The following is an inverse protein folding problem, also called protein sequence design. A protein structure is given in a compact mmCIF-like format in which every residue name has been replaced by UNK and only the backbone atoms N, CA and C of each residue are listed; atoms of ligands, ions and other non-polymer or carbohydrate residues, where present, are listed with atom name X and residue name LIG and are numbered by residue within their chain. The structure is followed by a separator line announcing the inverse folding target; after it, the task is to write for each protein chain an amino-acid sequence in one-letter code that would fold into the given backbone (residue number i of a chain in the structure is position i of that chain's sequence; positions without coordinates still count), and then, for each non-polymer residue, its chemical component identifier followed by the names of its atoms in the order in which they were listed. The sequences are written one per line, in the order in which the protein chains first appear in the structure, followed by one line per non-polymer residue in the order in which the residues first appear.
data_IF_602960085026
#
_entry.id   IF_602960085026
#
_cell.length_a   1.000
_cell.length_b   1.000
_cell.length_c   1.000
_cell.angle_alpha   90.00
_cell.angle_beta   90.00
_cell.angle_gamma   90.00
#
_symmetry.space_group_name_H-M   'P 1'
#
loop_
_entity.id
_entity.type
_entity.pdbx_description
1 polymer ?
#
# COMPACT_ATOMS: atom_id res chain seq x y z
N UNK A 1 23.93 -59.03 -49.18
CA UNK A 1 24.73 -59.66 -47.40
C UNK A 1 24.64 -58.73 -46.68
N UNK A 2 24.38 -58.36 -45.57
CA UNK A 2 24.74 -59.29 -44.00
C UNK A 2 25.95 -58.77 -43.75
N UNK A 3 26.36 -57.98 -42.88
CA UNK A 3 25.88 -57.83 -41.74
C UNK A 3 26.29 -58.51 -40.62
N UNK A 4 27.45 -58.02 -39.42
CA UNK A 4 27.35 -58.18 -38.13
C UNK A 4 28.63 -57.51 -37.60
N UNK A 5 28.18 -56.28 -36.65
CA UNK A 5 29.20 -56.16 -35.34
C UNK A 5 28.88 -55.73 -34.44
N UNK A 6 27.51 -55.89 -33.46
CA UNK A 6 27.48 -55.96 -31.90
C UNK A 6 27.76 -54.71 -30.93
N UNK A 7 26.74 -54.83 -30.73
CA UNK A 7 26.35 -53.88 -29.27
C UNK A 7 27.54 -54.17 -28.26
N UNK A 8 28.16 -53.14 -28.25
CA UNK A 8 28.37 -52.73 -26.18
C UNK A 8 27.38 -51.78 -26.02
N UNK A 9 26.97 -51.87 -24.66
CA UNK A 9 26.35 -51.03 -23.82
C UNK A 9 26.92 -50.28 -22.80
N UNK A 10 26.86 -48.46 -22.82
CA UNK A 10 27.39 -47.97 -21.95
C UNK A 10 26.62 -47.31 -21.43
N UNK A 11 26.02 -47.33 -20.19
CA UNK A 11 25.31 -46.70 -19.73
C UNK A 11 25.68 -45.16 -19.16
N UNK A 12 24.98 -44.24 -19.95
CA UNK A 12 25.16 -42.35 -19.67
C UNK A 12 23.88 -42.16 -18.59
N UNK A 13 23.93 -42.38 -17.13
CA UNK A 13 23.07 -41.60 -16.55
C UNK A 13 23.66 -40.00 -16.54
N UNK A 14 22.31 -39.20 -17.07
CA UNK A 14 22.22 -37.94 -17.58
C UNK A 14 21.77 -37.46 -16.34
N UNK A 15 22.79 -36.69 -15.14
CA UNK A 15 21.89 -35.86 -13.94
C UNK A 15 21.95 -34.36 -14.91
N UNK A 16 20.22 -33.95 -14.64
CA UNK A 16 20.42 -32.69 -15.51
C UNK A 16 20.59 -31.66 -14.33
N UNK A 17 21.58 -31.09 -14.29
CA UNK A 17 21.97 -30.29 -13.42
C UNK A 17 21.23 -28.89 -13.74
N UNK A 18 20.11 -28.32 -13.33
CA UNK A 18 19.27 -27.21 -13.53
C UNK A 18 20.08 -25.83 -13.22
N UNK A 19 20.85 -25.31 -13.90
CA UNK A 19 21.69 -24.08 -13.74
C UNK A 19 20.77 -22.79 -13.93
N UNK A 20 20.48 -22.63 -12.01
CA UNK A 20 19.45 -21.29 -12.23
C UNK A 20 20.56 -20.08 -12.56
N UNK A 21 20.23 -19.31 -13.73
CA UNK A 21 20.97 -17.65 -13.80
C UNK A 21 20.43 -17.14 -13.17
N UNK A 22 20.55 -16.89 -11.86
CA UNK A 22 20.63 -15.72 -10.64
C UNK A 22 21.10 -14.29 -11.76
N UNK A 23 20.48 -13.21 -11.98
CA UNK A 23 20.37 -12.23 -12.55
C UNK A 23 20.99 -11.19 -11.39
N UNK A 24 22.67 -11.40 -11.23
CA UNK A 24 22.87 -10.81 -10.66
C UNK A 24 22.73 -8.86 -11.19
N UNK A 25 22.31 -8.59 -10.64
CA UNK A 25 22.60 -6.92 -10.62
C UNK A 25 23.12 -6.17 -9.57
N UNK A 26 23.85 -5.31 -10.18
CA UNK A 26 25.05 -4.43 -8.94
C UNK A 26 26.15 -5.42 -8.22
N UNK A 27 27.09 -4.58 -8.63
CA UNK A 27 28.22 -4.81 -7.97
C UNK A 27 29.02 -3.73 -7.21
N UNK A 28 28.53 -3.46 -6.51
CA UNK A 28 29.05 -1.99 -5.58
C UNK A 28 29.01 -2.74 -3.80
N UNK A 29 29.66 -1.94 -3.23
CA UNK A 29 29.63 -2.30 -1.39
C UNK A 29 28.53 -2.11 -0.96
N UNK A 30 27.30 -1.06 -1.83
CA UNK A 30 25.89 -0.75 -1.02
C UNK A 30 25.09 -1.07 -2.17
N UNK A 31 24.88 -2.43 -2.89
CA UNK A 31 23.88 -2.41 -3.48
C UNK A 31 22.85 -3.64 -2.52
N UNK A 32 22.13 -2.97 -2.19
CA UNK A 32 21.19 -3.85 -1.70
C UNK A 32 20.44 -5.08 -2.17
N UNK A 33 20.60 -6.29 -1.55
CA UNK A 33 19.83 -7.33 -2.10
C UNK A 33 18.14 -6.31 -1.41
N UNK A 34 17.46 -7.21 -2.67
CA UNK A 34 16.22 -7.10 -2.70
C UNK A 34 16.03 -8.41 -2.50
N UNK A 35 14.75 -9.05 -1.18
CA UNK A 35 14.44 -10.11 -1.48
C UNK A 35 12.82 -9.86 -1.24
N UNK A 36 12.15 -10.77 -0.72
CA UNK A 36 10.31 -11.12 -0.23
C UNK A 36 10.88 -11.78 1.05
N UNK A 37 10.49 -11.63 2.17
CA UNK A 37 10.29 -11.95 3.56
C UNK A 37 8.94 -12.22 3.93
N UNK A 38 8.90 -13.75 4.70
CA UNK A 38 7.68 -13.95 5.49
C UNK A 38 7.63 -13.98 6.65
N UNK A 39 6.27 -13.28 7.28
CA UNK A 39 6.04 -13.61 8.40
C UNK A 39 4.70 -14.24 8.50
N UNK A 40 5.10 -15.47 9.40
CA UNK A 40 4.02 -16.51 9.68
C UNK A 40 3.83 -16.97 11.36
N UNK A 41 2.63 -17.12 11.47
CA UNK A 41 2.06 -17.07 12.68
C UNK A 41 0.45 -18.47 12.80
N UNK A 42 1.46 -19.48 12.97
CA UNK A 42 0.20 -20.60 12.43
C UNK A 42 -0.16 -20.41 10.91
N UNK A 43 -1.73 -20.27 10.82
CA UNK A 43 -2.38 -20.28 9.40
C UNK A 43 -2.55 -18.52 9.12
N UNK A 44 -1.53 -17.90 9.56
CA UNK A 44 -1.64 -16.71 9.31
C UNK A 44 -0.41 -16.01 8.50
N UNK A 45 -0.18 -15.75 7.13
CA UNK A 45 1.35 -15.11 7.08
C UNK A 45 1.02 -14.15 5.65
N UNK A 46 2.14 -13.55 6.15
CA UNK A 46 2.40 -11.67 5.12
C UNK A 46 3.69 -11.51 4.77
N UNK A 47 3.45 -11.54 3.72
CA UNK A 47 4.91 -11.72 2.73
C UNK A 47 5.36 -9.97 2.45
N UNK A 48 6.31 -9.24 2.72
CA UNK A 48 7.11 -7.93 2.47
C UNK A 48 7.92 -8.58 1.29
N UNK A 49 8.15 -7.30 0.90
CA UNK A 49 9.57 -7.11 0.19
C UNK A 49 10.03 -5.87 0.46
N UNK A 50 11.58 -5.53 0.64
CA UNK A 50 12.06 -4.49 0.87
C UNK A 50 12.27 -3.39 -0.46
N UNK A 51 11.64 -4.14 -1.44
CA UNK A 51 11.74 -3.03 -2.60
C UNK A 51 10.38 -2.07 -2.32
N UNK A 52 10.25 -1.07 -1.88
CA UNK A 52 9.25 0.04 -2.14
C UNK A 52 8.76 -0.23 -0.48
N UNK A 53 9.34 -1.37 0.64
CA UNK A 53 8.89 -1.55 1.63
C UNK A 53 7.21 -2.15 1.45
N UNK A 54 7.24 -2.71 0.60
CA UNK A 54 5.51 -3.31 0.22
C UNK A 54 5.21 -4.88 0.49
N UNK A 55 3.76 -4.52 1.27
CA UNK A 55 2.81 -5.96 0.92
C UNK A 55 2.39 -6.59 0.14
N UNK A 56 2.57 -7.48 -0.27
CA UNK A 56 2.92 -8.46 -1.42
C UNK A 56 1.73 -9.42 -1.35
N UNK A 57 1.26 -9.66 0.49
CA UNK A 57 0.54 -11.11 0.49
C UNK A 57 -0.20 -11.08 2.36
N UNK A 58 -1.36 -11.15 2.16
CA UNK A 58 -1.94 -11.55 3.44
C UNK A 58 -2.92 -12.65 3.64
N UNK A 59 -2.54 -13.89 3.63
CA UNK A 59 -2.96 -15.20 4.10
C UNK A 59 -3.30 -15.26 4.79
N UNK A 60 -4.97 -15.74 4.98
CA UNK A 60 -5.74 -15.69 6.48
C UNK A 60 -7.13 -16.80 6.05
N UNK A 61 -7.15 -17.42 6.84
CA UNK A 61 -8.45 -18.35 7.04
C UNK A 61 -9.97 -17.60 6.65
N UNK A 62 -10.85 -18.46 5.80
CA UNK A 62 -12.55 -17.94 6.02
C UNK A 62 -13.10 -18.59 7.25
N UNK A 63 -14.12 -18.40 7.31
CA UNK A 63 -15.13 -19.29 8.23
C UNK A 63 -15.18 -20.87 8.53
N UNK A 64 -14.60 -21.60 7.34
CA UNK A 64 -14.57 -22.84 6.96
C UNK A 64 -13.23 -23.03 7.15
N UNK A 65 -12.13 -22.46 7.56
CA UNK A 65 -10.67 -22.76 7.49
C UNK A 65 -10.18 -22.76 6.45
N UNK A 66 -10.46 -22.18 4.88
CA UNK A 66 -10.10 -22.48 4.12
C UNK A 66 -8.88 -21.14 3.54
N UNK A 67 -7.68 -21.17 3.40
CA UNK A 67 -6.74 -20.26 3.56
C UNK A 67 -7.00 -19.44 1.56
N UNK A 68 -6.45 -18.17 1.84
CA UNK A 68 -6.84 -17.27 0.56
C UNK A 68 -6.17 -16.06 0.81
N UNK A 69 -5.36 -15.80 0.10
CA UNK A 69 -4.83 -14.08 -0.12
C UNK A 69 -5.38 -13.08 -0.88
N UNK A 70 -5.58 -12.19 0.56
CA UNK A 70 -6.86 -11.14 0.90
C UNK A 70 -6.28 -9.40 0.10
N UNK A 71 -4.95 -9.62 -0.70
CA UNK A 71 -4.30 -8.53 -1.24
C UNK A 71 -4.29 -8.59 -2.77
N UNK A 72 -4.21 -8.20 -3.55
CA UNK A 72 -3.74 -8.02 -4.71
C UNK A 72 -2.47 -7.46 -4.88
N UNK A 73 -1.75 -7.90 -6.15
CA UNK A 73 -0.40 -7.49 -6.25
C UNK A 73 0.27 -8.63 -7.68
N UNK A 74 1.48 -8.96 -7.31
CA UNK A 74 2.28 -9.38 -8.38
C UNK A 74 3.21 -10.43 -7.76
N UNK A 75 3.35 -11.34 -8.47
CA UNK A 75 4.19 -13.22 -8.03
C UNK A 75 5.70 -12.88 -7.77
N UNK A 76 6.09 -12.30 -8.78
CA UNK A 76 7.62 -11.40 -8.75
C UNK A 76 8.32 -10.51 -8.14
N UNK A 77 9.23 -10.03 -7.75
CA UNK A 77 9.78 -8.55 -7.36
C UNK A 77 10.11 -8.08 -9.02
N UNK A 78 10.43 -8.89 -9.84
CA UNK A 78 10.68 -7.99 -11.50
C UNK A 78 9.31 -7.21 -12.00
N UNK A 79 7.97 -7.99 -11.69
CA UNK A 79 6.78 -8.03 -12.37
C UNK A 79 6.90 -6.17 -11.32
N UNK A 80 6.88 -6.36 -10.16
CA UNK A 80 7.03 -5.00 -9.08
C UNK A 80 7.79 -4.04 -10.02
N UNK A 81 9.10 -3.62 -10.51
CA UNK A 81 9.88 -2.93 -10.96
C UNK A 81 8.95 -1.93 -12.12
N UNK A 82 8.54 -2.51 -12.62
CA UNK A 82 7.70 -2.04 -13.82
C UNK A 82 6.10 -1.62 -13.86
N UNK A 83 5.64 -2.85 -12.49
CA UNK A 83 3.81 -2.26 -11.82
C UNK A 83 3.83 -0.57 -11.41
N UNK A 84 3.01 -0.25 -12.17
CA UNK A 84 2.38 0.91 -12.33
C UNK A 84 0.80 1.14 -11.58
N UNK A 85 0.69 0.27 -11.38
CA UNK A 85 -0.76 0.03 -10.29
C UNK A 85 -0.67 -0.03 -8.70
N UNK A 86 0.31 0.61 -8.06
CA UNK A 86 0.98 0.64 -7.14
C UNK A 86 0.60 0.06 -6.03
N UNK A 87 0.80 -1.30 -6.16
CA UNK A 87 -0.04 -2.72 -5.32
C UNK A 87 0.96 -2.61 -3.93
N UNK A 88 1.25 -2.42 -3.06
CA UNK A 88 1.26 -2.41 -1.25
C UNK A 88 2.40 -1.41 -1.36
N UNK A 89 2.66 -0.89 -2.14
CA UNK A 89 4.19 -0.16 -1.45
C UNK A 89 3.74 0.64 -0.59
N UNK A 90 4.83 1.13 0.51
CA UNK A 90 4.92 2.34 0.98
C UNK A 90 4.86 3.91 0.10
N UNK A 91 4.00 4.96 0.04
CA UNK A 91 4.03 6.04 -0.48
C UNK A 91 4.52 7.13 0.43
N UNK A 92 5.54 8.02 -0.43
CA UNK A 92 6.10 9.05 0.35
C UNK A 92 7.58 9.89 -0.38
N UNK A 93 8.05 10.60 -0.20
CA UNK A 93 7.83 11.39 0.82
C UNK A 93 6.20 12.02 1.61
N UNK A 94 5.93 12.43 0.80
CA UNK A 94 4.44 13.31 0.49
C UNK A 94 3.88 12.15 -0.18
N UNK A 95 2.45 11.32 0.60
CA UNK A 95 1.84 10.75 -0.22
C UNK A 95 0.60 11.21 -0.54
N UNK A 96 -0.18 10.98 -1.65
CA UNK A 96 -1.27 11.52 -2.27
C UNK A 96 -0.34 12.74 -3.17
N UNK A 97 -1.91 13.71 -3.62
CA UNK A 97 -1.29 14.70 -4.12
C UNK A 97 -0.69 16.15 -3.70
N UNK A 98 0.45 16.33 -4.43
CA UNK A 98 0.76 18.23 -4.03
C UNK A 98 0.21 18.72 -5.38
N UNK A 99 -0.17 19.92 -5.21
CA UNK A 99 -0.57 20.44 -6.45
C UNK A 99 0.41 21.49 -6.96
N UNK A 100 0.43 21.30 -8.29
CA UNK A 100 1.26 21.72 -8.96
C UNK A 100 2.71 21.66 -8.90
N UNK A 101 2.75 20.24 -8.32
CA UNK A 101 3.91 19.79 -8.35
C UNK A 101 5.16 20.71 -6.89
N UNK A 102 4.18 21.65 -6.64
CA UNK A 102 5.48 22.96 -5.80
C UNK A 102 4.43 22.96 -3.93
N UNK A 103 5.44 23.31 -3.40
CA UNK A 103 5.03 24.05 -2.19
C UNK A 103 6.11 25.19 -2.04
N UNK A 104 5.67 26.06 -0.66
CA UNK A 104 6.24 27.21 -0.27
C UNK A 104 6.55 26.04 1.38
N UNK A 105 7.94 26.24 2.03
CA UNK A 105 8.41 25.94 3.31
C UNK A 105 9.64 26.92 3.65
N UNK A 106 9.29 27.96 4.82
CA UNK A 106 10.47 28.38 5.67
C UNK A 106 10.41 29.89 4.39
N UNK A 107 9.35 30.19 3.36
CA UNK A 107 9.46 31.56 2.64
C UNK A 107 10.21 30.69 1.44
N UNK A 108 10.65 29.60 1.32
CA UNK A 108 11.19 29.22 -0.01
C UNK A 108 10.46 28.26 -0.81
N UNK A 109 10.32 28.65 -1.85
CA UNK A 109 9.74 27.63 -3.03
C UNK A 109 10.43 26.26 -3.72
N UNK A 110 9.55 25.45 -3.20
CA UNK A 110 10.30 23.94 -3.77
C UNK A 110 9.61 23.55 -4.77
N UNK A 111 10.22 22.80 -5.82
CA UNK A 111 9.57 21.98 -6.98
C UNK A 111 10.29 20.83 -6.95
N UNK A 112 9.02 20.17 -7.19
CA UNK A 112 8.84 18.61 -7.14
C UNK A 112 9.19 18.07 -8.32
N UNK A 113 8.95 16.78 -9.14
CA UNK A 113 8.66 16.13 -10.03
C UNK A 113 6.82 16.16 -10.55
N UNK A 114 6.73 16.38 -11.17
CA UNK A 114 5.24 16.60 -11.56
C UNK A 114 5.43 14.71 -12.64
N UNK A 115 4.55 14.11 -11.65
CA UNK A 115 4.44 12.24 -12.41
C UNK A 115 2.71 12.31 -12.40
N UNK A 116 1.76 13.25 -11.89
CA UNK A 116 0.68 13.35 -12.39
C UNK A 116 0.00 14.66 -12.95
N UNK A 117 0.08 14.64 -14.46
CA UNK A 117 -0.34 15.53 -15.23
C UNK A 117 0.38 16.79 -14.79
N UNK A 118 -0.53 18.12 -13.97
CA UNK A 118 0.00 19.53 -13.38
C UNK A 118 0.94 19.04 -11.86
N UNK A 119 0.42 17.93 -11.47
CA UNK A 119 0.33 17.56 -9.66
C UNK A 119 1.56 16.60 -9.41
N UNK A 120 2.09 16.75 -8.56
CA UNK A 120 2.87 15.81 -7.88
C UNK A 120 1.74 14.51 -7.02
N UNK A 121 2.38 13.06 -7.43
CA UNK A 121 1.59 12.63 -6.47
C UNK A 121 2.51 11.15 -6.01
N UNK A 122 2.34 10.33 -4.34
CA UNK A 122 3.32 9.80 -4.09
C UNK A 122 4.38 9.85 -3.76
N UNK A 123 5.03 11.15 -3.80
CA UNK A 123 6.64 11.63 -3.55
C UNK A 123 7.20 11.57 -4.86
N UNK A 124 6.35 11.24 -5.77
CA UNK A 124 7.19 11.31 -7.35
C UNK A 124 7.63 10.11 -8.00
N UNK A 125 8.19 10.27 -9.00
CA UNK A 125 8.52 9.05 -10.11
C UNK A 125 9.77 7.92 -9.62
N UNK A 126 10.87 8.72 -8.64
CA UNK A 126 11.29 7.45 -8.29
C UNK A 126 11.64 7.46 -6.39
N UNK A 127 10.57 7.96 -6.17
CA UNK A 127 9.93 7.82 -4.64
C UNK A 127 10.09 6.50 -3.62
N UNK A 128 9.82 6.34 -2.73
CA UNK A 128 9.90 5.61 -1.79
C UNK A 128 9.66 4.13 -2.14
N UNK A 129 8.24 4.09 -2.44
CA UNK A 129 7.54 3.01 -3.34
C UNK A 129 8.53 2.15 -4.56
N UNK A 130 9.59 3.02 -4.87
CA UNK A 130 10.76 2.24 -6.03
C UNK A 130 12.18 2.41 -5.63
N UNK A 131 12.30 2.39 -4.64
CA UNK A 131 14.19 2.12 -4.00
C UNK A 131 13.52 0.87 -2.61
N UNK A 132 14.61 0.30 -2.96
CA UNK A 132 15.34 -0.52 -2.40
C UNK A 132 15.20 -0.41 -0.88
N UNK A 133 14.72 -0.73 0.36
CA UNK A 133 14.98 -0.16 1.07
C UNK A 133 15.90 -1.69 2.15
N UNK A 134 16.55 -0.70 3.72
CA UNK A 134 17.90 -1.50 3.86
C UNK A 134 16.75 -3.08 5.04
N UNK A 135 17.06 -3.78 5.04
CA UNK A 135 16.29 -4.90 6.04
C UNK A 135 17.00 -4.55 7.51
N UNK A 136 16.90 -3.96 8.65
CA UNK A 136 17.00 -3.87 9.86
C UNK A 136 17.04 -4.82 10.86
N UNK A 137 16.01 -5.49 10.98
CA UNK A 137 15.86 -6.82 11.30
C UNK A 137 14.72 -7.25 10.63
N UNK A 138 14.92 -8.95 11.05
CA UNK A 138 13.58 -9.83 10.69
C UNK A 138 13.88 -11.20 11.28
N UNK A 139 12.41 -10.95 11.97
CA UNK A 139 12.03 -12.91 12.33
C UNK A 139 10.71 -12.94 12.08
N UNK A 140 11.08 -13.82 10.87
CA UNK A 140 9.75 -14.62 10.41
C UNK A 140 8.88 -15.40 10.90
N UNK A 141 9.22 -16.28 12.11
CA UNK A 141 8.19 -16.82 12.79
C UNK A 141 8.49 -16.98 14.32
N UNK A 142 7.84 -17.44 15.34
CA UNK A 142 8.05 -17.68 16.95
C UNK A 142 6.49 -16.69 17.13
N UNK A 143 6.00 -16.11 18.38
CA UNK A 143 5.17 -15.66 19.09
C UNK A 143 4.55 -14.44 18.40
N UNK A 144 5.55 -13.42 17.84
CA UNK A 144 5.81 -11.63 17.15
C UNK A 144 6.15 -12.07 16.20
N UNK A 145 5.99 -12.27 14.88
CA UNK A 145 7.08 -12.45 13.77
C UNK A 145 7.32 -10.90 13.18
N UNK A 146 8.21 -10.50 12.82
CA UNK A 146 8.37 -8.72 12.68
C UNK A 146 9.26 -8.69 11.71
N UNK A 147 9.07 -7.63 10.59
CA UNK A 147 10.71 -7.14 9.75
C UNK A 147 10.39 -5.51 10.02
N UNK A 148 11.25 -4.68 10.08
CA UNK A 148 12.02 -3.48 10.44
C UNK A 148 12.70 -3.36 8.88
N UNK A 149 12.49 -2.25 7.89
CA UNK A 149 12.57 -1.84 6.99
C UNK A 149 13.19 -0.40 7.26
N UNK A 150 14.65 0.38 6.74
CA UNK A 150 14.83 1.31 7.02
C UNK A 150 15.26 2.04 5.08
N UNK A 151 15.04 3.18 4.91
CA UNK A 151 15.52 3.86 4.00
C UNK A 151 15.99 5.36 4.37
N UNK A 152 16.82 6.07 4.29
CA UNK A 152 17.27 7.24 4.02
C UNK A 152 17.08 8.24 2.54
N UNK A 153 16.24 9.21 2.52
CA UNK A 153 15.71 9.77 1.72
C UNK A 153 16.91 10.89 1.77
N UNK A 154 17.94 11.03 1.00
CA UNK A 154 18.71 12.69 0.93
C UNK A 154 18.17 13.92 0.51
N UNK A 155 18.93 14.56 1.19
CA UNK A 155 18.55 16.34 0.65
C UNK A 155 18.46 16.54 -0.43
N UNK A 156 16.80 16.92 -1.17
CA UNK A 156 16.72 17.33 -2.53
C UNK A 156 16.11 16.04 -3.39
N UNK A 157 16.08 14.90 -2.72
CA UNK A 157 15.65 13.79 -3.20
C UNK A 157 13.70 13.83 -3.99
N UNK A 158 13.44 14.02 -4.76
CA UNK A 158 12.83 14.39 -6.00
C UNK A 158 11.95 15.74 -5.67
N UNK A 159 12.79 16.28 -5.41
CA UNK A 159 12.90 18.02 -5.34
C UNK A 159 12.66 18.76 -3.41
N UNK A 160 12.31 17.17 -2.40
CA UNK A 160 12.27 17.88 -1.29
C UNK A 160 12.93 18.21 -0.48
N UNK A 161 13.13 19.05 0.90
CA UNK A 161 14.19 20.03 1.70
C UNK A 161 14.51 18.83 2.33
N UNK A 162 15.92 18.52 2.61
CA UNK A 162 16.49 17.92 3.81
C UNK A 162 16.39 16.34 3.76
N UNK A 163 17.42 15.90 4.36
CA UNK A 163 17.33 14.66 4.48
C UNK A 163 16.09 13.70 5.64
N UNK A 164 15.40 12.65 5.35
CA UNK A 164 14.90 12.09 6.01
C UNK A 164 14.83 10.20 6.23
N UNK A 165 15.26 9.94 7.56
CA UNK A 165 15.34 8.57 7.91
C UNK A 165 14.19 8.18 8.41
N UNK A 166 13.45 7.28 7.65
CA UNK A 166 12.61 6.40 7.67
C UNK A 166 12.75 5.00 7.50
N UNK A 167 11.38 4.57 8.77
CA UNK A 167 11.43 2.97 9.31
C UNK A 167 10.03 2.54 9.01
N UNK A 168 9.87 1.95 8.25
CA UNK A 168 8.72 0.73 8.39
C UNK A 168 8.50 -1.09 9.36
N UNK A 169 8.04 -0.80 9.62
CA UNK A 169 7.91 -2.10 10.58
C UNK A 169 6.32 -2.78 10.32
N UNK A 170 6.70 -4.06 10.05
CA UNK A 170 5.54 -5.04 9.87
C UNK A 170 5.40 -5.87 10.70
N UNK A 171 4.34 -5.83 11.46
CA UNK A 171 4.56 -6.89 12.54
C UNK A 171 3.09 -8.07 12.15
N UNK A 172 3.09 -9.10 12.78
CA UNK A 172 2.75 -10.46 13.05
C UNK A 172 1.73 -10.19 14.51
N UNK A 173 0.70 -10.61 14.67
CA UNK A 173 0.89 -11.19 15.82
C UNK A 173 -0.57 -11.60 15.96
N UNK A 174 -0.61 -12.61 17.43
CA UNK A 174 -2.57 -13.52 17.48
C UNK A 174 -3.69 -12.95 17.55
N UNK A 175 -4.28 -13.38 17.08
CA UNK A 175 -4.80 -14.90 16.48
C UNK A 175 -4.91 -13.99 14.82
N UNK A 176 -4.80 -12.76 14.49
CA UNK A 176 -5.10 -12.84 12.93
C UNK A 176 -5.16 -11.05 13.01
N UNK A 177 -3.86 -10.51 13.22
CA UNK A 177 -3.51 -8.89 13.51
C UNK A 177 -2.16 -8.15 12.90
N UNK A 178 -2.21 -7.88 12.00
CA UNK A 178 -1.26 -6.95 11.18
C UNK A 178 -0.98 -5.71 11.50
N UNK A 179 0.39 -5.49 12.51
CA UNK A 179 0.70 -3.72 12.49
C UNK A 179 1.44 -3.68 11.67
N UNK A 180 1.20 -2.44 11.20
CA UNK A 180 1.92 -1.67 10.42
C UNK A 180 2.94 -0.48 11.42
N UNK A 181 3.86 -0.19 11.64
CA UNK A 181 4.12 1.02 12.04
C UNK A 181 5.47 1.71 11.16
N UNK A 182 5.21 3.24 11.14
CA UNK A 182 5.97 4.03 10.38
C UNK A 182 6.46 4.95 10.87
N UNK A 183 7.33 5.69 11.32
CA UNK A 183 8.54 6.86 11.84
C UNK A 183 9.56 7.12 11.02
N UNK A 184 9.11 8.54 10.99
CA UNK A 184 10.35 8.92 10.29
C UNK A 184 10.91 10.58 11.34
N UNK A 185 12.28 10.90 10.82
CA UNK A 185 13.26 11.88 11.71
C UNK A 185 13.70 12.64 10.63
N UNK A 186 13.38 14.07 10.66
CA UNK A 186 14.47 15.56 9.88
C UNK A 186 15.78 15.59 10.22
N UNK A 187 16.81 15.16 9.67
CA UNK A 187 18.31 14.73 9.99
C UNK A 187 18.52 16.77 10.21
N UNK A 188 18.56 17.42 9.18
CA UNK A 188 18.46 18.84 8.87
C UNK A 188 18.28 19.39 8.62
N UNK A 189 16.81 19.82 7.67
CA UNK A 189 16.09 21.05 7.66
C UNK A 189 14.40 20.45 7.51
N UNK A 190 13.98 20.92 8.15
CA UNK A 190 12.10 20.87 7.89
C UNK A 190 12.13 20.36 6.52
N UNK A 191 11.14 19.32 6.39
CA UNK A 191 10.11 18.96 5.32
C UNK A 191 8.97 18.30 5.49
N UNK A 192 8.32 18.50 4.39
CA UNK A 192 7.10 17.99 4.55
C UNK A 192 7.14 16.27 4.67
N UNK A 193 6.44 15.30 5.52
CA UNK A 193 5.93 14.12 5.76
C UNK A 193 4.67 13.74 5.51
N UNK A 194 4.26 12.52 4.61
CA UNK A 194 2.69 12.02 4.78
C UNK A 194 3.35 10.63 4.01
N UNK A 195 3.08 9.84 5.06
CA UNK A 195 3.39 8.29 4.76
C UNK A 195 2.12 7.23 4.56
N UNK A 196 1.70 6.75 3.58
CA UNK A 196 0.67 5.55 4.03
C UNK A 196 1.22 4.52 3.35
N UNK A 197 0.45 3.46 3.35
CA UNK A 197 0.22 1.75 2.75
C UNK A 197 -0.73 1.62 1.59
N UNK A 198 -0.18 1.42 0.72
CA UNK A 198 -1.26 1.60 -0.78
C UNK A 198 -1.75 0.05 -1.01
N UNK A 199 -2.21 -0.96 -0.08
CA UNK A 199 -2.30 -2.37 -0.02
C UNK A 199 -3.98 -2.15 -1.10
N UNK A 200 -4.30 -3.02 -1.75
CA UNK A 200 -5.82 -3.36 -2.05
C UNK A 200 -6.42 -4.74 -1.66
N UNK A 201 -7.05 -4.28 -1.15
CA UNK A 201 -7.65 -5.12 -0.35
C UNK A 201 -9.11 -6.30 -0.97
N UNK A 202 -8.94 -7.48 -0.98
CA UNK A 202 -10.18 -8.36 -1.36
C UNK A 202 -10.34 -9.27 -0.09
N UNK A 203 -11.69 -9.02 0.72
CA UNK A 203 -11.24 -9.96 2.24
C UNK A 203 -11.81 -11.67 1.26
N UNK A 204 -12.51 -11.83 -0.03
CA UNK A 204 -13.23 -12.90 -0.46
C UNK A 204 -11.80 -13.52 -0.59
N UNK A 205 -10.61 -13.29 -1.32
CA UNK A 205 -9.32 -13.49 -1.82
C UNK A 205 -9.04 -13.26 -3.11
N UNK A 206 -8.21 -12.97 -3.77
CA UNK A 206 -7.82 -12.63 -5.07
C UNK A 206 -7.81 -13.63 -6.24
N UNK A 207 -8.02 -14.64 -5.99
CA UNK A 207 -8.34 -15.91 -6.93
C UNK A 207 -9.16 -16.33 -7.87
N UNK A 208 -9.09 -17.31 -8.49
CA UNK A 208 -10.45 -17.80 -9.65
C UNK A 208 -11.35 -18.19 -8.47
N UNK A 209 -12.66 -17.81 -8.82
CA UNK A 209 -13.56 -18.04 -8.33
C UNK A 209 -14.17 -17.71 -7.34
N UNK A 210 -13.06 -16.69 -6.47
CA UNK A 210 -13.11 -15.75 -5.50
C UNK A 210 -13.37 -14.71 -5.48
N UNK A 211 -14.36 -14.25 -5.26
CA UNK A 211 -14.29 -12.19 -5.23
C UNK A 211 -14.06 -11.53 -6.64
N UNK A 212 -14.82 -11.67 -8.02
CA UNK A 212 -14.25 -10.64 -8.87
C UNK A 212 -13.65 -9.38 -8.94
N UNK A 213 -14.70 -9.01 -7.96
CA UNK A 213 -14.59 -7.52 -6.93
C UNK A 213 -15.14 -7.45 -5.90
N UNK A 214 -14.65 -6.23 -5.24
CA UNK A 214 -15.36 -5.43 -4.00
C UNK A 214 -16.97 -5.45 -3.45
N UNK A 215 -17.21 -5.11 -4.63
CA UNK A 215 -18.89 -4.52 -4.57
C UNK A 215 -19.75 -4.89 -3.83
N UNK A 216 -19.70 -6.33 -3.02
CA UNK A 216 -20.19 -6.80 -2.28
C UNK A 216 -19.91 -6.92 -0.96
N UNK A 217 -18.93 -6.75 -0.90
CA UNK A 217 -17.89 -6.11 0.56
C UNK A 217 -18.84 -5.18 1.14
N UNK A 218 -19.02 -5.37 2.54
CA UNK A 218 -19.85 -4.52 3.28
C UNK A 218 -18.93 -3.88 4.00
N UNK A 219 -19.01 -2.19 4.08
CA UNK A 219 -17.98 -1.05 4.31
C UNK A 219 -18.74 -0.22 5.26
N UNK A 220 -17.96 -0.62 6.50
CA UNK A 220 -18.69 1.05 7.13
C UNK A 220 -17.28 1.96 7.70
N UNK A 221 -17.15 3.02 7.36
CA UNK A 221 -16.21 4.37 7.94
C UNK A 221 -16.45 4.92 9.29
N UNK A 222 -15.50 5.31 9.82
CA UNK A 222 -16.14 6.03 11.00
C UNK A 222 -15.57 7.31 10.71
N UNK A 223 -16.28 7.86 9.51
CA UNK A 223 -16.17 9.03 9.30
C UNK A 223 -16.94 9.73 8.82
N UNK A 224 -17.46 11.28 9.44
CA UNK A 224 -18.69 11.72 9.04
C UNK A 224 -18.17 13.12 8.58
N UNK A 225 -17.52 13.13 7.73
CA UNK A 225 -17.32 14.47 7.04
C UNK A 225 -15.96 13.89 5.51
N UNK A 226 -15.82 14.64 4.51
CA UNK A 226 -15.07 14.29 3.53
C UNK A 226 -14.38 15.80 2.83
N UNK A 227 -13.19 15.59 2.44
CA UNK A 227 -12.43 16.49 1.66
C UNK A 227 -13.09 16.72 0.25
N UNK A 228 -13.68 17.87 0.03
CA UNK A 228 -14.24 18.56 -1.32
C UNK A 228 -13.19 18.52 -2.21
N UNK A 229 -12.85 17.27 -3.16
CA UNK A 229 -12.07 17.34 -3.97
C UNK A 229 -12.32 18.21 -5.46
N UNK A 230 -11.65 18.63 -6.75
CA UNK A 230 -11.78 18.98 -7.63
C UNK A 230 -11.69 18.20 -8.83
N UNK A 231 -11.53 18.45 -10.20
CA UNK A 231 -11.47 17.69 -10.88
C UNK A 231 -10.22 16.92 -11.14
N UNK A 232 -9.14 17.65 -10.47
CA UNK A 232 -7.78 16.64 -9.99
C UNK A 232 -7.92 16.57 -9.01
N UNK A 233 -8.81 16.12 -8.42
CA UNK A 233 -8.68 15.27 -7.51
C UNK A 233 -7.82 15.70 -6.27
N UNK A 234 -7.81 17.24 -5.98
CA UNK A 234 -7.05 18.15 -5.13
C UNK A 234 -8.86 18.70 -4.30
N UNK A 235 -7.93 19.31 -3.55
CA UNK A 235 -8.96 19.94 -2.01
C UNK A 235 -9.01 21.00 -2.25
N UNK A 236 -8.84 21.76 -3.49
CA UNK A 236 -8.28 23.12 -3.50
C UNK A 236 -9.44 24.18 -2.93
N UNK A 237 -10.31 23.62 -2.54
CA UNK A 237 -11.04 25.08 -1.54
C UNK A 237 -10.92 24.65 -0.48
N UNK A 238 -10.29 24.10 0.06
CA UNK A 238 -10.12 23.66 1.61
C UNK A 238 -10.66 23.22 2.46
N UNK A 239 -12.01 22.64 1.47
CA UNK A 239 -13.73 22.47 2.13
C UNK A 239 -13.40 21.08 2.27
N UNK A 240 -14.07 21.10 3.87
CA UNK A 240 -14.65 19.64 4.59
C UNK A 240 -15.68 19.50 4.74
N UNK A 241 -16.56 18.73 4.16
CA UNK A 241 -18.24 18.79 4.03
C UNK A 241 -18.57 17.37 4.79
N UNK A 242 -19.76 17.43 5.26
CA UNK A 242 -20.53 16.54 5.76
C UNK A 242 -20.50 15.35 4.29
N UNK A 243 -20.53 13.76 4.94
CA UNK A 243 -21.02 12.26 4.29
C UNK A 243 -22.72 12.40 4.14
N UNK A 244 -23.37 12.57 5.01
CA UNK A 244 -24.67 12.96 5.32
C UNK A 244 -25.08 13.52 4.12
N UNK A 245 -26.27 12.53 3.32
CA UNK A 245 -27.23 12.71 2.25
C UNK A 245 -26.26 12.39 0.96
N UNK A 246 -25.24 12.32 0.82
CA UNK A 246 -24.48 12.03 0.09
C UNK A 246 -23.81 10.26 -0.25
N UNK A 247 -23.59 9.92 -1.82
CA UNK A 247 -23.28 8.58 -2.01
C UNK A 247 -21.92 8.06 -0.97
N UNK A 248 -21.42 9.18 -0.59
CA UNK A 248 -19.93 8.86 0.00
C UNK A 248 -20.64 8.52 1.88
N UNK A 249 -21.63 8.49 2.31
CA UNK A 249 -21.88 8.09 3.42
C UNK A 249 -21.63 6.80 3.98
N UNK A 250 -20.98 5.86 4.69
CA UNK A 250 -20.30 4.98 5.04
C UNK A 250 -20.40 5.06 6.57
N UNK A 251 -21.29 5.89 7.23
CA UNK A 251 -21.29 5.73 8.71
C UNK A 251 -22.13 4.50 8.83
N UNK A 252 -22.82 4.52 8.05
CA UNK A 252 -23.64 2.87 8.85
C UNK A 252 -23.33 1.62 7.67
N UNK A 253 -22.93 0.43 7.96
CA UNK A 253 -22.51 -0.88 7.02
C UNK A 253 -23.07 -0.82 5.72
N UNK A 254 -22.64 -0.69 4.70
CA UNK A 254 -23.12 -0.58 3.35
C UNK A 254 -22.17 -1.33 2.20
N UNK A 255 -23.10 -1.89 1.68
CA UNK A 255 -21.88 -2.70 0.28
C UNK A 255 -21.50 -1.75 -0.93
N UNK A 256 -20.12 -1.59 -0.74
CA UNK A 256 -19.33 -0.86 -1.88
C UNK A 256 -20.29 -0.30 -2.81
N UNK A 257 -20.94 -1.67 -3.79
CA UNK A 257 -21.25 -1.29 -4.63
C UNK A 257 -22.84 -0.79 -4.71
N UNK A 258 -23.32 -0.47 -3.37
CA UNK A 258 -24.62 0.46 -3.09
C UNK A 258 -25.22 1.46 -4.31
N UNK A 259 -23.99 2.16 -3.80
CA UNK A 259 -24.03 3.57 -4.06
C UNK A 259 -23.27 4.32 -5.47
N UNK A 260 -22.38 2.93 -5.84
CA UNK A 260 -20.92 3.46 -6.46
C UNK A 260 -21.43 4.21 -8.01
N UNK A 261 -22.36 3.68 -8.51
CA UNK A 261 -22.55 4.42 -9.93
C UNK A 261 -23.07 5.97 -9.87
N UNK A 262 -23.52 6.55 -8.50
CA UNK A 262 -23.47 7.57 -8.45
C UNK A 262 -22.23 8.72 -7.72
N UNK A 263 -21.60 8.13 -7.72
CA UNK A 263 -20.17 8.80 -7.75
C UNK A 263 -19.51 9.21 -8.85
N UNK A 264 -19.96 10.49 -9.45
CA UNK A 264 -19.31 10.52 -11.28
C UNK A 264 -18.41 11.66 -11.24
N UNK A 265 -17.87 12.48 -9.95
CA UNK A 265 -17.33 13.37 -9.80
C UNK A 265 -15.90 13.11 -10.18
N UNK A 266 -15.28 12.07 -10.19
CA UNK A 266 -13.90 11.49 -10.87
C UNK A 266 -13.74 11.19 -12.19
N UNK A 267 -12.77 10.81 -12.77
CA UNK A 267 -12.61 10.61 -14.23
C UNK A 267 -13.28 9.78 -14.34
N UNK A 268 -13.12 8.63 -13.70
CA UNK A 268 -13.61 6.97 -13.92
C UNK A 268 -14.24 6.35 -12.26
N UNK A 269 -16.05 6.08 -12.78
CA UNK A 269 -17.10 6.17 -12.14
C UNK A 269 -16.36 5.15 -10.74
N UNK A 270 -16.45 5.07 -9.43
CA UNK A 270 -15.82 4.39 -8.45
C UNK A 270 -15.39 5.21 -7.27
N UNK A 271 -14.97 4.86 -6.28
CA UNK A 271 -15.05 6.09 -4.54
C UNK A 271 -13.42 5.98 -5.29
N UNK A 272 -13.02 7.52 -5.04
CA UNK A 272 -11.47 8.03 -4.90
C UNK A 272 -11.87 9.22 -4.05
N UNK A 273 -11.89 9.23 -2.82
CA UNK A 273 -12.18 9.92 -1.77
C UNK A 273 -11.57 9.92 -0.60
N UNK A 274 -10.87 11.39 -0.15
CA UNK A 274 -10.32 11.50 1.13
C UNK A 274 -11.40 11.38 2.48
N UNK A 275 -11.29 10.55 3.68
CA UNK A 275 -12.38 11.00 4.40
C UNK A 275 -11.79 11.37 5.43
N UNK A 276 -12.26 12.17 6.25
CA UNK A 276 -12.16 12.69 7.64
C UNK A 276 -12.44 11.65 9.09
N UNK A 277 -11.54 10.96 9.15
CA UNK A 277 -11.32 9.79 10.54
C UNK A 277 -12.16 10.53 11.45
N UNK A 278 -13.14 10.36 12.16
CA UNK A 278 -13.65 10.73 12.95
C UNK A 278 -12.95 10.54 14.29
N UNK A 279 -13.08 11.17 15.80
CA UNK A 279 -12.20 11.20 16.92
C UNK A 279 -10.94 11.83 17.00
N UNK A 280 -10.34 11.53 18.21
CA UNK A 280 -9.38 12.55 18.74
C UNK A 280 -7.53 12.60 17.49
N UNK A 281 -7.67 13.15 16.32
CA UNK A 281 -6.27 13.10 15.65
C UNK A 281 -4.96 12.95 16.89
N UNK A 282 -4.06 11.93 16.34
CA UNK A 282 -3.16 11.60 16.67
C UNK A 282 -3.09 10.29 17.69
N UNK A 283 -4.41 10.33 18.19
CA UNK A 283 -5.33 9.43 18.69
C UNK A 283 -5.00 7.87 18.21
N UNK A 284 -5.32 6.78 18.53
CA UNK A 284 -4.77 5.25 17.79
C UNK A 284 -6.94 4.92 18.21
N UNK A 285 -7.52 5.25 17.00
CA UNK A 285 -9.05 5.07 16.77
C UNK A 285 -9.59 3.65 15.74
N UNK A 286 -10.63 3.62 15.58
CA UNK A 286 -10.97 2.90 14.42
C UNK A 286 -11.44 3.92 13.39
N UNK A 287 -11.54 3.13 11.93
CA UNK A 287 -11.00 3.74 10.67
C UNK A 287 -12.20 3.11 10.15
N UNK A 288 -12.25 2.23 9.69
CA UNK A 288 -13.20 1.62 8.94
C UNK A 288 -13.40 -0.23 9.33
N UNK A 289 -14.26 -0.59 9.15
CA UNK A 289 -14.79 -2.16 8.89
C UNK A 289 -15.00 -2.68 7.94
N UNK A 290 -14.78 -4.00 7.61
CA UNK A 290 -15.27 -4.30 6.51
C UNK A 290 -15.65 -6.04 6.46
N UNK A 291 -16.69 -6.44 6.04
CA UNK A 291 -16.39 -8.12 5.81
C UNK A 291 -17.31 -8.85 4.71
N UNK A 292 -16.47 -9.69 4.10
CA UNK A 292 -17.01 -10.10 2.92
C UNK A 292 -18.28 -11.35 3.18
N UNK A 293 -19.24 -11.12 3.29
CA UNK A 293 -20.65 -12.42 3.38
C UNK A 293 -20.05 -13.81 3.10
N UNK A 294 -19.07 -14.04 1.67
CA UNK A 294 -18.92 -15.49 1.22
C UNK A 294 -18.30 -15.94 1.69
N UNK A 295 -17.12 -15.47 2.15
CA UNK A 295 -16.01 -15.92 2.71
C UNK A 295 -16.09 -16.17 4.68
N UNK A 296 -17.00 -15.34 5.02
CA UNK A 296 -16.80 -14.40 6.19
C UNK A 296 -15.89 -13.53 6.93
N UNK A 297 -14.78 -13.31 6.19
CA UNK A 297 -13.76 -12.42 6.55
C UNK A 297 -14.26 -11.35 7.06
N UNK A 298 -13.42 -10.88 7.59
CA UNK A 298 -13.48 -8.99 8.16
C UNK A 298 -12.51 -8.86 8.64
N UNK A 299 -12.31 -7.25 8.32
CA UNK A 299 -11.13 -6.25 8.48
C UNK A 299 -12.19 -5.31 9.55
N UNK A 300 -11.06 -5.03 10.53
CA UNK A 300 -11.27 -3.82 11.39
C UNK A 300 -9.64 -2.80 10.85
N UNK A 301 -9.76 -1.55 10.82
CA UNK A 301 -8.57 -0.98 10.59
C UNK A 301 -8.74 0.10 11.73
N UNK A 302 -7.86 -0.03 12.68
CA UNK A 302 -7.55 1.37 13.64
C UNK A 302 -6.11 1.93 12.94
N UNK A 303 -6.05 3.27 13.35
CA UNK A 303 -4.98 4.08 12.80
C UNK A 303 -4.80 5.61 13.69
N UNK A 304 -3.66 6.16 13.68
CA UNK A 304 -3.61 7.27 14.12
C UNK A 304 -3.91 8.75 13.17
N UNK A 305 -3.88 8.37 12.50
CA UNK A 305 -4.01 9.56 11.06
C UNK A 305 -5.06 9.90 11.00
N UNK A 306 -5.33 11.73 10.59
CA UNK A 306 -6.67 12.20 10.61
C UNK A 306 -7.74 11.87 9.26
N UNK A 307 -7.14 11.08 8.31
CA UNK A 307 -7.65 10.77 7.32
C UNK A 307 -7.50 9.05 6.67
N UNK A 308 -8.59 8.53 5.79
CA UNK A 308 -8.33 7.78 4.76
C UNK A 308 -8.91 7.69 3.31
N UNK A 309 -7.89 7.36 2.87
CA UNK A 309 -8.05 7.35 1.30
C UNK A 309 -8.88 6.20 1.17
N UNK A 310 -10.45 6.39 0.89
CA UNK A 310 -11.06 5.11 0.01
C UNK A 310 -10.94 5.14 -1.43
N UNK A 311 -10.32 3.89 -1.98
CA UNK A 311 -10.45 3.59 -3.36
C UNK A 311 -10.83 2.86 -3.90
N UNK A 312 -11.27 2.44 -5.04
CA UNK A 312 -11.95 1.09 -5.45
C UNK A 312 -11.27 0.24 -6.46
N UNK A 313 -10.09 0.84 -6.79
CA UNK A 313 -9.68 0.26 -7.48
C UNK A 313 -10.02 0.89 -9.40
N UNK A 314 -10.66 1.94 -9.43
CA UNK A 314 -11.58 1.91 -10.59
C UNK A 314 -10.59 2.19 -11.94
N UNK A 315 -8.92 2.10 -11.96
CA UNK A 315 -8.34 2.36 -13.11
C UNK A 315 -7.81 0.83 -13.29
N UNK A 316 -8.38 -0.09 -12.35
CA UNK A 316 -7.48 -1.57 -13.02
C UNK A 316 -8.30 -1.66 -14.07
N UNK A 317 -7.84 -2.29 -14.97
CA UNK A 317 -8.32 -2.80 -16.06
C UNK A 317 -7.26 -4.11 -16.86
N UNK A 318 -7.77 -4.73 -17.15
CA UNK A 318 -6.80 -6.60 -17.48
C UNK A 318 -5.55 -6.40 -17.11
N UNK A 319 -5.63 -6.08 -15.80
CA UNK A 319 -4.02 -6.24 -15.45
C UNK A 319 -3.98 -7.27 -14.73
N UNK A 320 -2.59 -7.83 -15.22
CA UNK A 320 -2.12 -9.21 -14.74
C UNK A 320 -1.99 -9.04 -13.03
N UNK A 321 -1.95 -10.16 -12.26
CA UNK A 321 -2.19 -10.30 -10.99
C UNK A 321 -1.67 -11.16 -10.84
N UNK A 322 -1.33 -11.83 -9.59
CA UNK A 322 -0.97 -13.41 -8.71
C UNK A 322 -1.69 -14.01 -9.16
N UNK A 323 -0.58 -15.36 -10.02
CA UNK A 323 -1.45 -16.86 -9.75
C UNK A 323 -2.45 -16.97 -11.85
N UNK A 324 -1.51 -16.03 -12.21
CA UNK A 324 -2.28 -15.59 -13.60
C UNK A 324 -3.77 -14.78 -13.55
N UNK A 325 -3.95 -14.73 -12.54
CA UNK A 325 -5.46 -13.65 -12.48
C UNK A 325 -5.26 -12.23 -13.05
N UNK A 326 -6.80 -11.80 -13.84
CA UNK A 326 -6.58 -10.61 -14.17
C UNK A 326 -7.99 -9.49 -13.45
N UNK A 327 -6.77 -8.79 -12.71
CA UNK A 327 -7.43 -7.72 -11.92
C UNK A 327 -8.41 -6.60 -12.95
N UNK A 328 -9.45 -6.18 -12.90
CA UNK A 328 -10.18 -5.52 -13.58
C UNK A 328 -11.15 -4.27 -12.46
N UNK A 329 -11.32 -3.36 -13.25
CA UNK A 329 -12.32 -2.42 -12.13
C UNK A 329 -13.32 -2.83 -11.15
N UNK A 330 -12.72 -2.44 -10.06
CA UNK A 330 -12.91 -2.63 -8.51
C UNK A 330 -12.82 -3.98 -7.92
N UNK A 331 -11.97 -5.25 -8.32
CA UNK A 331 -10.79 -6.08 -8.28
C UNK A 331 -10.47 -5.93 -6.37
N UNK A 332 -10.19 -4.66 -6.38
CA UNK A 332 -9.89 -4.79 -4.81
C UNK A 332 -10.07 -3.01 -4.68
N UNK A 333 -9.87 -2.95 -2.96
CA UNK A 333 -10.06 -1.67 -2.99
C UNK A 333 -9.12 -0.94 -1.82
N UNK A 334 -8.47 0.25 -1.67
CA UNK A 334 -7.75 0.75 -0.35
C UNK A 334 -7.85 1.58 0.30
N UNK A 335 -7.63 1.47 1.72
CA UNK A 335 -7.90 2.23 2.99
C UNK A 335 -6.53 2.46 3.53
N UNK A 336 -6.32 3.76 2.82
CA UNK A 336 -5.05 4.32 3.08
C UNK A 336 -4.81 5.39 4.09
N UNK A 337 -4.83 5.34 5.38
CA UNK A 337 -4.34 6.20 6.07
C UNK A 337 -3.45 7.44 5.79
N UNK A 338 -3.30 8.54 6.35
CA UNK A 338 -2.87 9.28 6.22
C UNK A 338 -3.10 10.78 6.96
N UNK A 339 -2.45 11.47 6.71
CA UNK A 339 -2.59 13.18 6.35
C UNK A 339 -3.48 13.73 6.03
N UNK A 340 -3.99 15.23 5.72
CA UNK A 340 -4.88 15.62 4.22
C UNK A 340 -3.68 15.82 2.91
N UNK A 341 -4.64 15.54 2.09
CA UNK A 341 -4.01 15.77 0.56
C UNK A 341 -3.96 17.12 0.15
N UNK A 342 -2.63 17.72 -0.02
CA UNK A 342 -1.99 18.99 -0.37
C UNK A 342 -2.04 19.68 1.13
N UNK A 343 -1.63 19.23 1.99
CA UNK A 343 -1.72 19.99 3.39
C UNK A 343 -0.46 21.25 3.32
N UNK A 344 0.44 20.97 2.63
CA UNK A 344 1.54 21.68 2.52
C UNK A 344 0.89 23.40 1.58
N UNK A 345 0.07 22.83 1.04
CA UNK A 345 -0.17 24.11 0.38
C UNK A 345 -1.27 24.44 1.17
N UNK A 346 -2.07 24.20 1.85
CA UNK A 346 -3.52 24.63 2.97
C UNK A 346 -3.09 24.45 4.02
N UNK A 347 -2.94 26.00 4.64
CA UNK A 347 -2.48 26.54 6.18
C UNK A 347 -3.88 26.11 6.77
N UNK A 348 -4.88 25.75 6.52
CA UNK A 348 -5.67 25.32 6.83
C UNK A 348 -6.28 24.11 7.69
N UNK A 349 -5.35 23.30 7.11
CA UNK A 349 -5.34 21.86 7.24
C UNK A 349 -4.12 21.41 8.33
N UNK A 350 -4.22 20.67 9.24
CA UNK A 350 -2.93 20.31 9.81
C UNK A 350 -1.81 20.32 9.40
N UNK A 351 -0.96 20.69 9.84
CA UNK A 351 0.35 20.83 9.23
C UNK A 351 1.37 19.56 9.28
N UNK A 352 1.23 18.70 7.75
CA UNK A 352 2.65 18.31 7.79
C UNK A 352 4.15 18.17 7.96
N UNK A 353 4.73 19.29 8.26
CA UNK A 353 5.95 19.57 8.44
C UNK A 353 6.32 19.05 9.57
N UNK A 354 8.19 18.38 9.05
CA UNK A 354 8.66 17.33 9.66
C UNK A 354 9.94 18.37 10.26
N UNK A 355 10.14 19.13 11.73
CA UNK A 355 11.42 19.85 11.55
C UNK A 355 12.31 19.27 12.27
N UNK A 356 13.96 19.44 12.29
CA UNK A 356 14.72 18.79 12.87
C UNK A 356 14.41 18.55 14.50
N UNK A 357 14.28 17.43 15.62
CA UNK A 357 14.34 17.39 16.58
C UNK A 357 13.10 16.70 17.13
N UNK A 358 11.77 16.47 16.02
CA UNK A 358 10.55 15.98 16.11
C UNK A 358 10.45 14.21 15.32
N UNK A 359 9.83 13.67 15.55
CA UNK A 359 9.36 12.67 15.11
C UNK A 359 8.11 12.43 14.46
N UNK A 360 8.10 12.08 13.55
CA UNK A 360 6.48 11.32 12.68
C UNK A 360 6.77 10.29 12.92
N UNK A 361 5.15 9.87 13.29
CA UNK A 361 4.23 8.68 13.79
C UNK A 361 3.00 8.05 13.32
N UNK A 362 2.98 7.33 12.39
CA UNK A 362 1.96 6.25 11.86
C UNK A 362 1.99 5.12 12.18
N UNK A 363 0.65 4.69 13.28
CA UNK A 363 0.36 3.58 13.65
C UNK A 363 -0.55 2.87 12.60
N UNK A 364 -0.71 1.78 12.11
CA UNK A 364 -2.24 0.97 11.66
C UNK A 364 -2.27 -0.09 12.44
N UNK A 365 -2.78 -0.82 12.39
CA UNK A 365 -3.70 -2.09 12.94
C UNK A 365 -4.93 -2.45 12.37
N UNK A 366 -4.28 -3.63 11.24
CA UNK A 366 -5.69 -4.23 10.77
C UNK A 366 -5.83 -5.69 11.28
N UNK A 367 -7.02 -5.69 12.13
CA UNK A 367 -7.22 -6.67 12.77
C UNK A 367 -8.39 -7.47 12.25
N UNK A 368 -7.93 -9.10 11.82
CA UNK A 368 -9.16 -9.76 10.90
C UNK A 368 -9.62 -11.07 11.93
N UNK A 369 -10.96 -11.22 11.86
CA UNK A 369 -11.96 -12.28 11.95
C UNK A 369 -12.57 -13.10 10.49
N UNK A 370 -13.35 -13.72 11.25
CA UNK A 370 -14.11 -14.40 10.10
C UNK A 370 -15.26 -15.60 10.48
#
# INVERSE_FOLDING_TARGET
MAGVQLLALLSLAVAASSLSMGAQATTGPDARKVGVYELKLGDFSVKVTNWGARLMSVVLPDSKGNLADVVLGRDTLAEYFNDTSYFGPIAGRVAQRISRGRFVLDGKVYHLQRNDGKNTIHGGGTAFSKSAWTVKEYVGGGDSPYITLYYRSFDGEQGFPGSLDTYVTYRVSGPYTLGVHMNATARDRATPVNLLLHAYWNLGGHGEGIGRDVLGHTLRLHASRYAVLDAELLPSSGRVAPVAGTPLDFRAPTPIGARIRQVTGGKVVGYDANYIVDGEPGSMRPVAEVRDAASGRALELWANQATVQFYTGNWLNHTEGKGGEVYNQYAGFTLETMGYVDAVNHPEFPSQTLRPGQEYKHDMVFKFSF
#
